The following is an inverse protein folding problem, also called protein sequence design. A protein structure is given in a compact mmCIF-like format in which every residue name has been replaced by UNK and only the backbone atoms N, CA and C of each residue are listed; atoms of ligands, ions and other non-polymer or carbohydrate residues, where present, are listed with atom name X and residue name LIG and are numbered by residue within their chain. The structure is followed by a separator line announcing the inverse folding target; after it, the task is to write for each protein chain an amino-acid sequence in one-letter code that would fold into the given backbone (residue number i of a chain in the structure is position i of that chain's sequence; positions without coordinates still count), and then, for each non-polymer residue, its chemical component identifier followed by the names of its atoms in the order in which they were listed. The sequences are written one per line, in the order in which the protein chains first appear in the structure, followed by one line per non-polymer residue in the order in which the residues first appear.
data_IF_810855727818
#
_entry.id   IF_810855727818
#
_cell.length_a   1.000
_cell.length_b   1.000
_cell.length_c   1.000
_cell.angle_alpha   90.00
_cell.angle_beta   90.00
_cell.angle_gamma   90.00
#
_symmetry.space_group_name_H-M   'P 1'
#
loop_
_entity.id
_entity.type
_entity.pdbx_description
1 polymer ?
#
# COMPACT_ATOMS: atom_id res chain seq x y z
N UNK A 1 -17.61 1.77 -14.00
CA UNK A 1 -16.44 1.30 -13.40
C UNK A 1 -15.71 2.84 -13.31
N UNK A 2 -15.41 3.41 -12.13
CA UNK A 2 -14.61 4.74 -12.23
C UNK A 2 -13.25 4.31 -11.67
N UNK A 3 -12.48 5.43 -12.10
CA UNK A 3 -10.84 5.83 -11.63
C UNK A 3 -10.92 6.88 -11.39
N UNK A 4 -9.97 7.21 -9.59
CA UNK A 4 -9.40 8.89 -9.75
C UNK A 4 -7.78 8.49 -9.64
N UNK A 5 -7.23 8.42 -10.48
CA UNK A 5 -6.10 8.90 -10.47
C UNK A 5 -5.56 10.11 -10.57
N UNK A 6 -6.22 11.20 -10.66
CA UNK A 6 -5.16 11.94 -9.92
C UNK A 6 -5.26 12.15 -8.69
N UNK A 7 -6.78 12.54 -8.32
CA UNK A 7 -6.25 12.43 -6.45
C UNK A 7 -5.34 11.17 -5.91
N UNK A 8 -5.73 10.17 -7.00
CA UNK A 8 -4.35 8.87 -5.64
C UNK A 8 -2.43 9.39 -6.02
N UNK A 9 -2.44 10.28 -7.40
CA UNK A 9 -1.34 11.04 -7.60
C UNK A 9 -1.03 11.59 -6.64
N UNK A 10 -1.94 12.65 -6.23
CA UNK A 10 -1.85 13.80 -5.45
C UNK A 10 -1.63 13.38 -3.84
N UNK A 11 -2.82 11.99 -3.43
CA UNK A 11 -2.11 11.26 -2.31
C UNK A 11 -1.10 10.52 -2.12
N UNK A 12 -0.17 9.53 -3.16
CA UNK A 12 0.96 9.64 -3.11
C UNK A 12 2.03 10.50 -3.09
N UNK A 13 1.64 11.80 -3.38
CA UNK A 13 2.67 13.24 -3.23
C UNK A 13 2.79 13.58 -1.68
N UNK A 14 1.50 13.69 -1.44
CA UNK A 14 1.61 14.02 0.17
C UNK A 14 2.38 13.76 1.28
N UNK A 15 1.89 11.84 0.69
CA UNK A 15 2.41 11.13 1.53
C UNK A 15 4.17 10.50 1.45
N UNK A 16 4.63 10.99 0.00
CA UNK A 16 5.99 10.89 0.14
C UNK A 16 6.40 12.20 0.96
N UNK A 17 5.91 13.43 0.92
CA UNK A 17 6.47 14.71 1.61
C UNK A 17 5.93 14.65 2.99
N UNK A 18 4.71 13.55 3.28
CA UNK A 18 4.78 13.53 5.08
C UNK A 18 5.59 13.20 5.80
N UNK A 19 5.96 13.97 7.34
CA UNK A 19 6.70 13.44 7.88
C UNK A 19 6.34 12.45 9.29
N UNK A 20 6.67 11.36 8.60
CA UNK A 20 5.71 9.82 9.31
C UNK A 20 6.65 9.82 10.31
N UNK A 21 5.37 9.44 11.77
CA UNK A 21 6.42 9.00 12.79
C UNK A 21 5.92 7.86 12.41
N UNK A 22 5.09 6.80 11.67
CA UNK A 22 4.14 5.32 11.66
C UNK A 22 3.73 5.39 12.70
N UNK A 23 2.89 6.06 13.56
CA UNK A 23 2.20 5.74 14.64
C UNK A 23 1.17 6.31 14.56
N UNK A 24 -0.78 6.08 15.13
CA UNK A 24 -1.73 6.60 14.92
C UNK A 24 -1.99 7.92 15.20
N UNK A 25 -0.96 8.73 15.88
CA UNK A 25 -1.05 10.29 16.04
C UNK A 25 -0.60 10.85 14.42
N UNK A 26 0.00 9.97 13.42
CA UNK A 26 -0.02 10.77 12.22
C UNK A 26 -1.01 10.80 11.50
N UNK A 27 -2.21 9.99 12.03
CA UNK A 27 -3.27 9.86 10.87
C UNK A 27 -4.27 10.82 10.75
N UNK A 28 -4.48 12.21 11.64
CA UNK A 28 -5.39 13.72 11.46
C UNK A 28 -4.22 14.22 10.95
N UNK A 29 -3.06 14.63 10.42
CA UNK A 29 -2.65 15.60 10.11
C UNK A 29 -2.02 14.68 8.49
N UNK A 30 -1.71 13.89 8.58
CA UNK A 30 -2.03 13.16 6.92
C UNK A 30 -3.58 12.88 6.38
N UNK A 31 -4.88 13.10 6.88
CA UNK A 31 -5.99 12.85 6.15
C UNK A 31 -6.53 14.27 6.21
N UNK A 32 -5.74 15.50 7.16
CA UNK A 32 -5.89 17.04 6.80
C UNK A 32 -5.49 17.42 5.56
N UNK A 33 -4.34 16.97 5.47
CA UNK A 33 -3.54 17.28 4.11
C UNK A 33 -3.98 16.93 2.57
N UNK A 34 -4.85 15.57 3.16
CA UNK A 34 -5.26 14.67 1.64
C UNK A 34 -6.90 15.39 1.63
N UNK A 35 -7.27 16.01 2.51
CA UNK A 35 -8.32 16.08 2.44
C UNK A 35 -9.65 15.07 2.92
N UNK A 36 -9.31 14.41 3.76
CA UNK A 36 -10.00 13.03 4.18
C UNK A 36 -10.49 13.43 5.81
N UNK A 37 -11.03 12.44 5.99
CA UNK A 37 -11.79 12.37 7.38
C UNK A 37 -11.64 11.27 8.04
N UNK A 38 -11.05 11.72 9.22
CA UNK A 38 -10.63 10.56 10.57
C UNK A 38 -11.82 10.71 11.62
N UNK A 39 -12.03 9.04 11.65
CA UNK A 39 -12.80 9.19 12.99
C UNK A 39 -12.43 8.18 14.07
N UNK A 40 -12.64 7.50 15.41
CA UNK A 40 -12.55 6.47 15.84
C UNK A 40 -10.86 5.84 16.31
N UNK A 41 -9.77 7.39 16.13
CA UNK A 41 -8.51 7.13 16.76
C UNK A 41 -8.41 6.54 18.01
N UNK A 42 -9.19 6.56 18.77
CA UNK A 42 -8.70 6.10 20.21
C UNK A 42 -9.40 4.66 20.19
N UNK A 43 -10.27 4.10 19.03
CA UNK A 43 -10.54 2.70 18.93
C UNK A 43 -9.49 1.48 18.31
N UNK A 44 -9.56 0.45 18.82
CA UNK A 44 -8.50 -0.45 18.11
C UNK A 44 -8.29 -0.13 16.55
N UNK A 45 -9.49 0.21 15.64
CA UNK A 45 -8.95 0.56 14.88
C UNK A 45 -9.72 1.77 13.96
N UNK A 46 -9.02 2.41 13.89
CA UNK A 46 -9.49 4.23 13.43
C UNK A 46 -10.21 4.06 11.94
N UNK A 47 -10.98 5.05 11.68
CA UNK A 47 -11.65 4.69 10.44
C UNK A 47 -10.84 5.97 9.41
N UNK A 48 -10.99 5.80 8.24
CA UNK A 48 -10.38 6.78 7.32
C UNK A 48 -11.54 7.26 6.57
N UNK A 49 -12.11 8.11 5.81
CA UNK A 49 -12.98 7.94 4.27
C UNK A 49 -12.26 9.27 3.38
N UNK A 50 -11.99 8.67 2.37
CA UNK A 50 -11.02 9.33 0.77
C UNK A 50 -12.15 10.01 0.55
N UNK A 51 -11.71 11.46 0.06
CA UNK A 51 -12.58 12.24 -1.13
C UNK A 51 -12.17 11.64 -2.71
N UNK A 52 -11.77 10.25 -2.95
CA UNK A 52 -11.65 9.76 -4.30
C UNK A 52 -13.38 9.38 -4.71
N UNK A 53 -13.47 9.81 -5.78
CA UNK A 53 -14.30 9.56 -6.79
C UNK A 53 -14.62 7.93 -7.16
N UNK A 54 -14.91 7.56 -6.08
CA UNK A 54 -15.12 5.62 -6.28
C UNK A 54 -16.03 5.16 -5.39
N UNK A 55 -16.25 4.27 -5.64
CA UNK A 55 -17.73 3.45 -4.74
C UNK A 55 -17.31 2.83 -3.36
N UNK A 56 -16.04 3.07 -3.09
CA UNK A 56 -15.46 2.53 -2.12
C UNK A 56 -14.44 3.59 -1.01
N UNK A 57 -15.41 4.66 -0.86
CA UNK A 57 -14.21 5.97 0.20
C UNK A 57 -13.89 5.59 1.36
N UNK A 58 -13.68 4.10 1.61
CA UNK A 58 -12.64 4.13 3.12
C UNK A 58 -11.30 3.82 3.11
N UNK A 59 -11.19 4.23 3.62
CA UNK A 59 -9.30 3.97 3.69
C UNK A 59 -9.35 3.11 5.18
N UNK A 60 -8.66 2.27 5.18
CA UNK A 60 -8.01 1.55 6.16
C UNK A 60 -6.83 1.85 6.60
N UNK A 61 -6.98 1.47 7.73
CA UNK A 61 -5.41 1.76 8.65
C UNK A 61 -5.54 0.91 9.55
N UNK A 62 -4.03 0.36 9.53
CA UNK A 62 -3.51 -1.08 10.24
C UNK A 62 -2.51 -0.64 11.41
N UNK A 63 -3.49 -0.77 12.44
CA UNK A 63 -2.35 -0.37 14.12
C UNK A 63 -2.15 -2.18 14.34
N UNK A 64 -0.86 -1.74 15.11
CA UNK A 64 -0.54 -2.74 15.57
C UNK A 64 -1.32 -2.86 16.76
N UNK A 65 -1.49 -4.10 17.53
CA UNK A 65 -1.95 -4.74 18.82
C UNK A 65 -1.60 -4.75 19.92
N UNK A 66 -0.64 -3.80 20.02
CA UNK A 66 -0.37 -2.89 21.02
C UNK A 66 -0.30 -2.39 22.23
N UNK A 67 -0.24 -2.81 23.75
CA UNK A 67 0.17 -1.34 24.60
C UNK A 67 0.71 -0.23 24.49
N UNK A 68 1.45 -0.31 23.95
CA UNK A 68 2.55 0.84 23.16
C UNK A 68 1.93 2.24 23.20
N UNK A 69 2.48 3.15 23.17
CA UNK A 69 1.59 4.69 23.15
C UNK A 69 2.80 5.24 22.63
N UNK A 70 2.66 6.25 21.48
CA UNK A 70 1.12 5.88 20.84
C UNK A 70 1.52 4.32 19.90
N UNK A 71 0.33 4.09 19.44
CA UNK A 71 0.04 2.86 18.97
C UNK A 71 1.07 2.86 17.55
N UNK A 72 1.98 1.58 17.53
CA UNK A 72 2.41 1.91 15.55
C UNK A 72 1.50 1.72 15.12
N UNK A 73 1.67 2.19 13.73
CA UNK A 73 0.76 2.16 12.53
C UNK A 73 1.52 1.92 11.65
N UNK A 74 1.42 0.33 10.96
CA UNK A 74 1.77 -0.93 10.34
C UNK A 74 1.18 0.04 8.56
N UNK A 75 0.33 0.17 8.40
CA UNK A 75 -0.25 0.44 6.85
C UNK A 75 -1.33 1.53 6.52
N UNK A 76 -1.11 2.32 5.86
CA UNK A 76 -2.69 2.77 5.65
C UNK A 76 -2.99 2.42 4.03
N UNK A 77 -4.31 1.89 3.83
CA UNK A 77 -4.73 1.17 2.11
C UNK A 77 -5.86 1.94 2.10
N UNK A 78 -5.92 2.41 0.89
CA UNK A 78 -7.00 2.94 -0.08
C UNK A 78 -7.39 2.71 -1.47
N UNK A 79 -8.64 2.51 -1.69
CA UNK A 79 -9.05 2.15 -3.20
C UNK A 79 -8.82 3.35 -4.34
N UNK A 80 -8.12 3.06 -5.47
CA UNK A 80 -8.00 4.43 -6.36
C UNK A 80 -8.81 4.45 -7.98
N UNK A 81 -9.72 2.74 -7.41
CA UNK A 81 -10.67 2.92 -8.57
C UNK A 81 -12.00 1.95 -7.67
N UNK A 82 -13.46 1.76 -8.69
CA UNK A 82 -14.25 1.22 -7.88
C UNK A 82 -14.12 -0.41 -7.66
N UNK A 83 -14.47 -0.60 -6.71
CA UNK A 83 -14.63 -2.11 -6.21
C UNK A 83 -16.18 -2.76 -7.03
N UNK A 84 -15.76 -3.90 -7.80
CA UNK A 84 -17.18 -4.38 -8.91
C UNK A 84 -16.43 -5.75 -8.97
N UNK A 85 -17.54 -6.80 -7.95
CA UNK A 85 -17.51 -7.89 -7.99
C UNK A 85 -18.10 -8.56 -9.20
N UNK A 86 -17.59 -9.78 -9.31
CA UNK A 86 -18.38 -11.01 -10.45
C UNK A 86 -18.72 -10.34 -12.15
N UNK A 87 -17.59 -9.74 -12.49
CA UNK A 87 -17.58 -9.02 -13.57
C UNK A 87 -16.40 -9.05 -14.17
N UNK A 88 -16.11 -10.21 -14.90
CA UNK A 88 -14.15 -10.12 -15.42
C UNK A 88 -13.87 -9.35 -16.53
N UNK A 89 -15.15 -8.38 -17.08
CA UNK A 89 -14.89 -7.62 -18.00
C UNK A 89 -13.64 -6.06 -17.53
N UNK A 90 -13.98 -6.18 -16.34
CA UNK A 90 -13.40 -4.91 -15.15
C UNK A 90 -11.92 -4.98 -15.41
N UNK A 91 -11.14 -6.08 -15.53
CA UNK A 91 -9.63 -6.63 -15.53
C UNK A 91 -9.02 -5.78 -16.16
N UNK A 92 -9.37 -5.91 -17.86
CA UNK A 92 -8.38 -5.48 -18.89
C UNK A 92 -8.63 -3.35 -18.65
N UNK A 93 -9.76 -3.04 -17.99
CA UNK A 93 -10.07 -1.23 -17.58
C UNK A 93 -8.69 -1.07 -16.51
N UNK A 94 -8.79 -1.98 -15.21
CA UNK A 94 -8.07 -2.00 -14.19
C UNK A 94 -6.90 -2.13 -14.75
N UNK A 95 -6.31 -3.37 -15.61
CA UNK A 95 -4.99 -2.99 -15.66
C UNK A 95 -4.46 -1.94 -16.56
N UNK A 96 -5.13 -1.18 -17.39
CA UNK A 96 -4.77 0.10 -17.96
C UNK A 96 -4.55 1.39 -17.35
N UNK A 97 -5.54 1.00 -16.25
CA UNK A 97 -5.48 2.09 -14.83
C UNK A 97 -4.61 2.32 -14.32
N UNK A 98 -3.99 0.93 -13.56
CA UNK A 98 -2.89 0.49 -13.37
C UNK A 98 -1.76 0.75 -14.22
N UNK A 99 -1.31 0.77 -14.81
CA UNK A 99 -0.03 0.92 -15.82
C UNK A 99 0.54 2.48 -15.97
N UNK A 100 -1.26 3.16 -16.03
CA UNK A 100 -1.26 4.77 -16.29
C UNK A 100 -1.09 5.17 -14.49
N UNK A 101 -1.13 4.62 -13.67
CA UNK A 101 -0.93 5.23 -12.23
C UNK A 101 0.19 4.75 -11.92
N UNK A 102 0.82 3.98 -12.38
CA UNK A 102 2.36 3.44 -12.05
C UNK A 102 3.32 3.94 -12.88
N UNK A 103 3.02 4.95 -14.14
CA UNK A 103 3.25 5.41 -14.86
C UNK A 103 3.91 7.03 -14.46
N UNK A 104 2.61 7.68 -14.22
CA UNK A 104 2.76 9.10 -13.07
C UNK A 104 2.85 8.66 -11.67
N UNK A 105 3.56 7.79 -11.12
CA UNK A 105 4.00 7.68 -9.57
C UNK A 105 5.33 7.45 -10.10
N UNK A 106 6.03 6.72 -10.92
CA UNK A 106 7.03 6.68 -11.61
C UNK A 106 7.93 8.39 -11.84
N UNK A 107 7.07 9.11 -12.86
CA UNK A 107 7.55 10.66 -12.86
C UNK A 107 7.43 11.06 -11.38
N UNK A 108 6.29 10.99 -10.62
CA UNK A 108 6.42 11.31 -9.15
C UNK A 108 7.42 11.43 -8.48
N UNK A 109 8.04 9.84 -8.37
CA UNK A 109 9.16 9.50 -7.28
C UNK A 109 10.88 9.96 -7.63
N UNK A 110 10.67 9.54 -9.40
CA UNK A 110 12.24 9.50 -9.83
C UNK A 110 12.73 8.45 -10.05
N UNK A 111 11.94 7.60 -9.61
CA UNK A 111 12.98 5.81 -9.57
C UNK A 111 11.97 5.13 -10.12
N UNK A 112 12.62 3.68 -10.55
CA UNK A 112 12.30 2.59 -10.81
C UNK A 112 11.59 1.64 -9.50
N UNK A 113 10.22 1.16 -9.51
CA UNK A 113 9.91 0.24 -8.80
C UNK A 113 10.95 -0.92 -8.17
N UNK A 114 11.22 -1.11 -7.13
CA UNK A 114 11.95 -1.98 -5.96
C UNK A 114 11.72 -3.49 -5.70
N UNK A 115 10.64 -3.29 -6.15
CA UNK A 115 9.48 -4.98 -6.16
C UNK A 115 8.57 -4.74 -7.06
N UNK A 116 8.04 -6.08 -7.51
CA UNK A 116 6.65 -6.64 -7.76
C UNK A 116 6.73 -8.13 -8.17
N UNK A 117 5.50 -8.28 -8.46
CA UNK A 117 4.27 -9.32 -7.63
C UNK A 117 3.10 -9.13 -9.29
N UNK A 118 2.81 -10.35 -9.71
CA UNK A 118 2.30 -10.84 -10.67
C UNK A 118 0.61 -11.96 -10.39
N UNK A 119 1.43 -13.14 -8.82
CA UNK A 119 -0.16 -13.36 -8.46
C UNK A 119 0.33 -13.49 -7.00
N UNK A 120 -0.91 -13.43 -6.42
CA UNK A 120 -2.14 -13.72 -6.90
C UNK A 120 -2.86 -12.22 -7.14
N UNK A 121 -2.50 -11.46 -7.68
CA UNK A 121 -2.30 -9.76 -7.48
C UNK A 121 -1.01 -9.34 -8.81
N UNK A 122 -1.57 -8.24 -9.46
CA UNK A 122 -0.32 -7.52 -10.36
C UNK A 122 0.43 -6.37 -8.99
N UNK A 123 1.14 -6.25 -9.14
CA UNK A 123 1.57 -5.02 -8.72
C UNK A 123 2.98 -4.55 -8.54
N UNK A 124 3.40 -3.38 -7.97
CA UNK A 124 4.87 -2.93 -7.69
C UNK A 124 4.90 -1.83 -6.61
N UNK A 125 6.10 -1.93 -6.48
CA UNK A 125 6.63 -1.67 -4.80
C UNK A 125 7.55 -0.84 -5.07
N UNK A 126 7.90 0.34 -4.43
CA UNK A 126 8.89 1.44 -4.31
C UNK A 126 8.75 1.27 -2.78
N UNK A 127 10.25 1.24 -1.91
CA UNK A 127 10.98 2.03 -1.20
C UNK A 127 11.39 2.79 -0.82
N UNK A 128 10.77 3.92 -0.25
CA UNK A 128 11.41 5.46 -0.13
C UNK A 128 12.34 5.31 1.29
N UNK A 129 12.75 6.92 1.58
CA UNK A 129 13.63 6.96 2.39
C UNK A 129 12.42 6.79 4.27
N UNK A 130 11.25 7.30 3.57
CA UNK A 130 10.35 7.71 5.03
C UNK A 130 9.01 6.76 4.81
N UNK A 131 8.62 5.83 3.99
CA UNK A 131 7.77 5.63 3.13
C UNK A 131 8.04 4.24 1.91
N UNK A 132 7.15 3.30 2.67
CA UNK A 132 6.98 2.14 1.35
C UNK A 132 5.24 2.02 0.64
N UNK A 133 5.84 2.49 -0.21
CA UNK A 133 4.45 2.71 -1.19
C UNK A 133 4.09 1.25 -2.17
N UNK A 134 2.95 0.49 -2.26
CA UNK A 134 2.49 -0.39 -2.91
C UNK A 134 1.45 0.13 -3.56
N UNK A 135 1.00 -0.42 -5.04
CA UNK A 135 0.23 -0.41 -5.70
C UNK A 135 -0.11 -1.67 -6.62
N UNK A 136 -1.72 -1.93 -6.48
CA UNK A 136 -1.67 -3.42 -6.54
C UNK A 136 -3.25 -3.15 -7.64
N UNK A 137 -3.42 -3.97 -8.75
CA UNK A 137 -4.71 -4.67 -8.81
C UNK A 137 -4.96 -6.11 -8.77
N UNK A 138 -5.87 -6.27 -8.47
CA UNK A 138 -6.67 -7.10 -8.30
C UNK A 138 -7.75 -7.46 -9.31
N UNK A 139 -8.32 -8.59 -9.30
CA UNK A 139 -9.83 -8.78 -10.48
C UNK A 139 -11.12 -7.79 -10.28
N UNK A 140 -10.81 -6.85 -8.85
CA UNK A 140 -12.43 -6.24 -9.25
C UNK A 140 -11.45 -4.86 -8.69
N UNK A 141 -10.86 -4.80 -7.91
CA UNK A 141 -10.29 -3.54 -7.68
C UNK A 141 -8.43 -3.12 -8.24
N UNK A 142 -8.40 -1.51 -7.66
CA UNK A 142 -7.42 -1.45 -7.51
C UNK A 142 -6.84 -0.53 -6.16
N UNK A 143 -6.09 -0.70 -5.47
CA UNK A 143 -5.21 0.01 -4.55
C UNK A 143 -4.04 0.39 -4.23
N UNK A 144 -4.14 0.89 -3.09
CA UNK A 144 -3.23 1.85 -2.92
C UNK A 144 -2.29 1.58 -1.49
N UNK A 145 -1.49 0.90 -1.01
CA UNK A 145 -0.81 0.97 0.39
C UNK A 145 0.23 1.65 0.50
N UNK A 146 -0.03 2.28 1.76
CA UNK A 146 0.99 3.26 2.42
C UNK A 146 1.54 2.42 3.46
N UNK A 147 2.74 1.92 3.51
CA UNK A 147 3.78 1.05 4.67
C UNK A 147 4.92 1.64 5.56
N UNK A 148 4.63 1.78 6.64
CA UNK A 148 5.81 1.39 7.47
C UNK A 148 7.17 0.89 7.02
N UNK A 149 8.25 1.53 6.46
CA UNK A 149 9.45 0.91 6.21
C UNK A 149 9.80 0.19 7.59
N UNK A 150 9.93 0.08 8.64
CA UNK A 150 10.30 -0.90 9.84
C UNK A 150 9.45 -2.07 9.95
N UNK A 151 7.90 -1.79 9.52
CA UNK A 151 6.77 -2.90 9.38
C UNK A 151 7.25 -3.95 8.22
N UNK A 152 7.64 -3.48 7.28
CA UNK A 152 7.70 -3.88 5.74
C UNK A 152 9.27 -4.62 5.95
N UNK A 153 10.41 -3.72 6.90
CA UNK A 153 11.40 -4.90 6.78
C UNK A 153 11.28 -6.13 7.14
N UNK A 154 10.74 -5.76 8.85
CA UNK A 154 10.16 -7.03 9.39
C UNK A 154 9.32 -8.00 8.77
N UNK A 155 7.99 -8.03 7.83
CA UNK A 155 7.83 -8.32 7.18
C UNK A 155 8.16 -9.33 6.02
N UNK A 156 9.14 -8.91 5.34
CA UNK A 156 10.30 -9.08 4.44
C UNK A 156 10.90 -10.29 5.01
N UNK A 157 11.63 -10.12 6.11
CA UNK A 157 12.32 -11.14 6.94
C UNK A 157 11.56 -12.13 7.48
N UNK A 158 10.07 -12.04 7.41
CA UNK A 158 9.59 -13.25 7.50
C UNK A 158 9.15 -14.22 6.35
N UNK A 159 8.43 -13.25 5.23
CA UNK A 159 8.46 -13.73 3.86
C UNK A 159 10.09 -14.64 3.92
N UNK A 160 11.24 -14.43 3.78
CA UNK A 160 12.64 -14.39 3.31
C UNK A 160 12.80 -16.19 4.00
N UNK A 161 12.43 -16.00 5.54
CA UNK A 161 13.07 -17.03 6.51
C UNK A 161 11.95 -18.24 5.64
N UNK A 162 10.79 -18.29 5.32
CA UNK A 162 9.33 -19.18 5.11
C UNK A 162 9.97 -19.54 3.60
N UNK A 163 10.48 -18.70 2.95
CA UNK A 163 11.16 -19.24 1.37
C UNK A 163 12.51 -20.24 1.79
N UNK A 164 13.15 -19.95 2.62
CA UNK A 164 14.59 -20.96 3.22
C UNK A 164 14.15 -21.95 3.77
N UNK A 165 12.69 -21.63 4.78
CA UNK A 165 12.55 -23.02 5.03
C UNK A 165 11.82 -24.05 4.13
N UNK A 166 11.28 -23.64 3.14
CA UNK A 166 10.52 -23.99 2.01
C UNK A 166 11.35 -24.77 1.11
N UNK A 167 12.71 -23.98 0.92
CA UNK A 167 13.55 -24.71 -0.27
C UNK A 167 15.07 -24.89 0.70
N UNK A 168 14.98 -26.17 1.47
CA UNK A 168 16.46 -26.23 2.69
C UNK A 168 17.84 -26.46 1.73
N UNK A 169 17.45 -26.77 0.29
CA UNK A 169 18.08 -27.92 -0.54
C UNK A 169 19.23 -26.98 -1.42
N UNK A 170 18.71 -25.45 -1.63
CA UNK A 170 19.77 -24.17 -2.40
C UNK A 170 21.08 -24.07 -1.46
N UNK A 171 21.12 -24.09 -0.38
CA UNK A 171 22.78 -23.78 0.23
C UNK A 171 23.41 -25.04 -0.09
N UNK A 172 23.70 -26.51 -0.16
CA UNK A 172 23.88 -27.57 -0.21
C UNK A 172 24.60 -27.86 -1.66
N UNK A 173 24.25 -27.01 -2.40
CA UNK A 173 24.87 -27.28 -3.80
C UNK A 173 25.85 -26.82 -4.43
N UNK A 174 26.25 -25.82 -3.53
CA UNK A 174 27.70 -24.89 -3.98
C UNK A 174 29.10 -25.47 -2.91
N UNK A 175 28.97 -26.71 -1.84
CA UNK A 175 30.16 -27.72 -1.17
C UNK A 175 31.08 -28.51 -2.40
N UNK A 176 31.57 -28.30 -3.46
CA UNK A 176 32.14 -29.26 -4.14
C UNK A 176 33.72 -29.77 -3.13
N UNK A 177 33.86 -30.69 -2.41
CA UNK A 177 35.14 -30.75 -2.08
C UNK A 177 36.17 -31.40 -3.09
#
# INVERSE_FOLDING_TARGET
MRVDLERTVQVVQAATDFDWTWTVDDLPGFAEQVGWQVGNLGQRSPTMTTNLEVNRVDAMAYVEDTRAMPRPLNSVEFYFSDVVRDDPTVKPFLDSAFDELVQRVFVLVGQCPTGWWINPSRGLRWDLPNLVLQISVRDHSGDVELISPVYKAWRDGIDKRIEEEANPDQERVWRFD
#
